data_IF_183501343850
#
_entry.id   IF_183501343850
#
_cell.length_a   1.000
_cell.length_b   1.000
_cell.length_c   1.000
_cell.angle_alpha   90.00
_cell.angle_beta   90.00
_cell.angle_gamma   90.00
#
_symmetry.space_group_name_H-M   'P 1'
#
loop_
_entity.id
_entity.type
_entity.pdbx_description
1 polymer ?
#
# COMPACT_ATOMS: atom_id res chain seq x y z
N UNK A 1 -15.10 19.33 8.10
CA UNK A 1 -14.02 19.29 9.32
C UNK A 1 -13.55 18.25 9.73
N UNK A 2 -12.20 17.13 10.14
CA UNK A 2 -12.11 15.89 10.82
C UNK A 2 -11.61 16.34 12.30
N UNK A 3 -11.89 15.51 12.85
CA UNK A 3 -11.34 15.23 14.25
C UNK A 3 -10.30 14.03 14.10
N UNK A 4 -9.27 14.12 14.83
CA UNK A 4 -8.43 12.97 15.47
C UNK A 4 -8.61 12.36 16.30
N UNK A 5 -8.80 10.82 15.95
CA UNK A 5 -8.99 9.93 16.98
C UNK A 5 -7.51 9.38 17.70
N UNK A 6 -6.76 9.45 18.58
CA UNK A 6 -5.67 9.54 18.71
C UNK A 6 -5.07 8.26 18.84
N UNK A 7 -5.55 7.33 20.10
CA UNK A 7 -5.89 6.20 20.14
C UNK A 7 -6.05 5.31 18.72
N UNK A 8 -6.74 5.53 18.19
CA UNK A 8 -7.36 4.98 16.65
C UNK A 8 -6.23 4.81 15.48
N UNK A 9 -6.02 6.63 15.72
CA UNK A 9 -4.95 6.88 14.34
C UNK A 9 -3.43 6.03 14.74
N UNK A 10 -3.05 5.94 16.29
CA UNK A 10 -1.47 5.16 16.49
C UNK A 10 -2.09 3.95 15.86
N UNK A 11 -3.30 3.46 16.22
CA UNK A 11 -3.60 1.79 15.75
C UNK A 11 -3.77 1.19 14.31
N UNK A 12 -4.29 2.61 13.52
CA UNK A 12 -4.50 2.48 12.57
C UNK A 12 -3.11 2.53 11.68
N UNK A 13 -1.79 3.49 12.12
CA UNK A 13 -0.73 3.44 11.41
C UNK A 13 0.37 2.54 11.77
N UNK A 14 0.01 1.39 12.83
CA UNK A 14 0.55 0.44 12.82
C UNK A 14 0.01 -0.84 11.90
N UNK A 15 -1.67 -1.05 11.79
CA UNK A 15 -2.08 -2.00 11.10
C UNK A 15 -2.03 -1.72 9.50
N UNK A 16 -1.83 -0.18 9.13
CA UNK A 16 -2.08 -0.18 7.96
C UNK A 16 -0.38 -0.62 6.83
N UNK A 17 0.59 -0.50 7.22
CA UNK A 17 1.67 -1.01 7.07
C UNK A 17 1.58 -2.97 6.50
N UNK A 18 0.68 -3.90 7.66
CA UNK A 18 0.44 -4.87 7.00
C UNK A 18 -0.75 -5.11 6.25
N UNK A 19 -1.29 -4.54 5.86
CA UNK A 19 -2.60 -4.71 5.20
C UNK A 19 -2.08 -4.03 3.73
N UNK A 20 -1.34 -2.98 3.66
CA UNK A 20 -0.33 -2.88 2.43
C UNK A 20 0.16 -3.54 2.16
N UNK A 21 1.27 -4.50 2.72
CA UNK A 21 2.01 -5.22 2.38
C UNK A 21 1.43 -6.43 2.02
N UNK A 22 -0.11 -7.12 2.34
CA UNK A 22 -0.62 -8.21 2.31
C UNK A 22 -0.94 -8.18 0.92
N UNK A 23 -2.32 -7.18 0.69
CA UNK A 23 -2.45 -6.58 -0.72
C UNK A 23 -1.35 -6.52 -1.77
N UNK A 24 -0.11 -5.75 -1.65
CA UNK A 24 1.08 -5.21 -2.34
C UNK A 24 1.36 -6.46 -2.67
N UNK A 25 1.52 -7.88 -1.95
CA UNK A 25 2.35 -8.97 -1.93
C UNK A 25 1.72 -9.72 -2.87
N UNK A 26 0.38 -9.85 -2.68
CA UNK A 26 -0.89 -10.50 -3.04
C UNK A 26 -1.23 -10.15 -4.81
N UNK A 27 -0.92 -8.82 -5.03
CA UNK A 27 -1.14 -8.17 -6.51
C UNK A 27 -0.02 -8.24 -7.34
N UNK A 28 1.45 -7.71 -6.47
CA UNK A 28 2.30 -8.11 -7.29
C UNK A 28 2.99 -9.97 -7.60
N UNK A 29 2.55 -10.88 -6.94
CA UNK A 29 2.38 -11.94 -7.12
C UNK A 29 1.34 -12.42 -8.25
N UNK A 30 0.37 -11.66 -8.41
CA UNK A 30 -0.82 -11.96 -9.26
C UNK A 30 -0.17 -11.46 -10.58
N UNK A 31 0.00 -10.11 -10.72
CA UNK A 31 0.68 -9.64 -12.02
C UNK A 31 2.13 -10.68 -12.54
N UNK A 32 2.28 -11.15 -11.66
CA UNK A 32 3.66 -12.02 -12.07
C UNK A 32 3.73 -13.36 -13.00
N UNK A 33 2.99 -14.26 -11.82
CA UNK A 33 2.17 -15.60 -12.36
C UNK A 33 1.19 -15.73 -13.30
N UNK A 34 -0.27 -14.45 -13.35
CA UNK A 34 -1.29 -14.98 -14.51
C UNK A 34 -0.41 -14.62 -16.06
N UNK A 35 0.40 -13.88 -16.20
CA UNK A 35 0.84 -13.70 -17.58
C UNK A 35 1.56 -15.32 -18.15
N UNK A 36 2.56 -15.83 -16.97
CA UNK A 36 3.00 -17.55 -17.05
C UNK A 36 1.90 -18.31 -17.25
N UNK A 37 0.42 -18.30 -16.74
CA UNK A 37 -0.57 -19.33 -16.79
C UNK A 37 -0.44 -20.24 -18.62
N UNK A 38 -0.31 -19.71 -19.86
CA UNK A 38 -0.18 -20.44 -20.53
C UNK A 38 1.02 -21.38 -20.49
N UNK A 39 2.25 -21.03 -20.18
CA UNK A 39 2.90 -22.33 -20.53
C UNK A 39 3.39 -23.20 -19.55
N UNK A 40 2.17 -23.03 -18.47
CA UNK A 40 1.93 -24.10 -16.94
C UNK A 40 1.06 -24.70 -17.22
N UNK A 41 0.80 -25.89 -16.89
CA UNK A 41 -0.35 -27.19 -17.06
C UNK A 41 -1.20 -26.56 -15.83
N UNK A 42 -2.49 -26.35 -16.32
CA UNK A 42 -3.33 -26.19 -15.37
C UNK A 42 -3.35 -26.38 -13.87
N UNK A 43 -3.03 -27.72 -13.39
CA UNK A 43 -2.44 -28.55 -12.41
C UNK A 43 -1.69 -27.75 -11.80
N UNK A 44 0.04 -27.66 -12.58
CA UNK A 44 1.06 -26.76 -11.43
C UNK A 44 1.38 -25.50 -11.71
N UNK A 45 0.34 -24.79 -12.29
CA UNK A 45 -0.10 -23.64 -11.87
C UNK A 45 -0.75 -23.49 -11.02
N UNK A 46 -1.70 -24.03 -10.27
CA UNK A 46 -2.86 -23.62 -9.51
C UNK A 46 -1.57 -24.05 -7.99
N UNK A 47 -0.85 -25.01 -8.10
CA UNK A 47 -0.03 -25.32 -7.08
C UNK A 47 0.78 -24.16 -6.75
N UNK A 48 1.58 -23.70 -8.23
CA UNK A 48 2.47 -22.34 -8.26
C UNK A 48 1.54 -21.36 -7.24
N UNK A 49 0.32 -21.35 -7.68
CA UNK A 49 -0.03 -19.97 -7.61
C UNK A 49 -0.88 -20.08 -5.88
N UNK A 50 -1.37 -21.16 -4.98
CA UNK A 50 -1.23 -21.51 -3.97
C UNK A 50 -0.11 -21.31 -3.12
N UNK A 51 1.28 -22.44 -3.37
CA UNK A 51 2.19 -22.09 -2.48
C UNK A 51 3.02 -20.64 -2.51
N UNK A 52 2.93 -20.30 -4.12
CA UNK A 52 3.85 -19.12 -3.82
C UNK A 52 3.16 -17.41 -2.98
N UNK A 53 1.67 -17.99 -2.92
CA UNK A 53 1.14 -16.51 -2.05
C UNK A 53 1.41 -16.10 -0.96
N UNK A 54 2.02 -17.56 -0.15
CA UNK A 54 2.20 -17.17 1.27
C UNK A 54 3.25 -16.86 1.45
N UNK A 55 4.73 -17.13 0.65
CA UNK A 55 5.69 -16.16 0.86
C UNK A 55 5.78 -14.73 0.15
N UNK A 56 5.12 -14.86 -0.88
CA UNK A 56 4.88 -13.38 -1.10
C UNK A 56 4.21 -12.25 -0.90
N UNK A 57 3.21 -12.91 0.10
CA UNK A 57 2.44 -12.36 1.18
C UNK A 57 3.65 -11.61 2.33
N UNK A 58 4.03 -12.56 3.00
CA UNK A 58 5.47 -12.45 4.16
C UNK A 58 6.48 -11.34 3.82
N UNK A 59 6.77 -11.67 2.56
CA UNK A 59 7.86 -10.61 1.41
C UNK A 59 6.96 -9.29 2.08
N UNK A 60 5.90 -9.26 1.33
CA UNK A 60 5.14 -7.71 0.88
C UNK A 60 4.70 -7.04 2.66
N UNK A 61 4.32 -7.61 3.37
CA UNK A 61 3.99 -7.58 4.42
C UNK A 61 5.54 -6.94 5.41
N UNK A 62 6.44 -7.97 5.11
CA UNK A 62 8.13 -7.16 6.01
C UNK A 62 8.25 -5.95 5.03
N UNK A 63 8.47 -5.82 4.05
CA UNK A 63 9.09 -5.06 3.28
C UNK A 63 7.99 -3.43 3.37
N UNK A 64 7.13 -4.06 3.41
CA UNK A 64 5.59 -2.25 3.96
C UNK A 64 6.25 -1.76 5.19
N UNK A 65 6.97 -2.97 6.31
CA UNK A 65 7.58 -2.09 7.91
C UNK A 65 8.50 -2.08 7.55
N UNK A 66 9.73 -2.51 7.05
CA UNK A 66 11.14 -2.19 7.03
C UNK A 66 11.57 -1.34 6.35
N UNK A 67 10.73 -1.43 5.04
CA UNK A 67 11.59 -0.43 3.95
C UNK A 67 10.41 0.57 4.11
N UNK A 68 9.13 0.27 3.65
CA UNK A 68 7.94 1.48 3.47
C UNK A 68 7.89 2.35 4.81
N UNK A 69 8.24 1.71 5.82
CA UNK A 69 7.59 2.37 7.23
C UNK A 69 7.90 3.87 7.28
N UNK A 70 8.89 4.29 6.83
CA UNK A 70 9.43 5.95 7.24
C UNK A 70 8.80 6.58 6.01
N UNK A 71 9.08 6.13 4.59
CA UNK A 71 8.04 7.01 3.27
C UNK A 71 6.61 6.70 3.70
N UNK A 72 5.92 5.97 4.44
CA UNK A 72 4.44 5.47 4.57
C UNK A 72 4.05 6.67 5.56
N UNK A 73 4.99 7.22 6.83
CA UNK A 73 4.91 7.98 7.87
C UNK A 73 5.28 9.30 7.29
N UNK A 74 5.87 9.97 6.14
CA UNK A 74 6.23 10.30 5.36
C UNK A 74 4.94 11.13 4.46
N UNK A 75 4.22 10.13 3.75
CA UNK A 75 3.17 10.36 3.31
C UNK A 75 1.80 10.68 3.87
N UNK A 76 2.14 9.86 5.05
CA UNK A 76 1.20 10.57 6.08
C UNK A 76 1.27 11.50 6.50
N UNK A 77 2.12 12.25 6.96
CA UNK A 77 2.37 13.57 7.70
C UNK A 77 1.98 14.39 6.31
N UNK A 78 2.50 14.34 5.45
CA UNK A 78 1.77 15.33 3.88
C UNK A 78 0.86 15.39 3.75
N UNK A 79 -0.24 14.45 3.81
CA UNK A 79 -1.50 14.35 3.96
C UNK A 79 -2.28 14.86 5.42
N UNK A 80 -1.72 14.75 6.41
CA UNK A 80 -1.69 15.42 7.74
C UNK A 80 -2.25 16.57 7.60
N UNK A 81 -0.71 16.97 7.16
CA UNK A 81 -0.86 18.46 7.54
C UNK A 81 -1.79 19.76 6.61
N UNK A 82 -1.71 19.25 5.00
CA UNK A 82 -2.13 19.77 4.26
C UNK A 82 -3.71 19.35 4.59
N UNK A 83 -4.34 18.78 5.50
CA UNK A 83 -5.49 18.49 5.98
C UNK A 83 -5.99 17.61 5.04
N UNK A 84 -5.67 16.59 4.02
CA UNK A 84 -6.25 15.49 3.23
C UNK A 84 -6.90 14.55 4.17
N UNK A 85 -7.82 14.96 4.86
CA UNK A 85 -7.70 13.77 5.92
C UNK A 85 -9.21 12.34 5.61
N UNK A 86 -10.19 12.73 4.51
CA UNK A 86 -10.76 11.94 3.95
C UNK A 86 -10.60 10.74 3.42
N UNK A 87 -11.27 9.45 3.29
CA UNK A 87 -10.35 8.66 2.79
C UNK A 87 -9.94 8.36 1.72
N UNK A 88 -10.82 9.32 0.93
CA UNK A 88 -10.56 9.23 -0.77
C UNK A 88 -9.13 10.34 -0.85
N UNK A 89 -9.25 10.85 -0.21
CA UNK A 89 -7.65 11.99 -0.44
C UNK A 89 -6.59 11.31 0.39
N UNK A 90 -7.06 10.68 1.39
CA UNK A 90 -5.81 10.05 2.14
C UNK A 90 -5.12 8.70 1.44
N UNK A 91 -6.11 7.85 1.01
CA UNK A 91 -5.95 7.12 -0.06
C UNK A 91 -5.01 7.53 -1.22
N UNK A 92 -5.45 8.48 -2.20
CA UNK A 92 -5.00 9.02 -3.23
C UNK A 92 -3.45 8.91 -3.08
N UNK A 93 -3.08 10.43 -1.85
CA UNK A 93 -1.97 10.38 -1.68
C UNK A 93 -1.23 9.13 -1.24
N UNK A 94 -1.85 7.77 -0.03
CA UNK A 94 -0.65 6.78 -0.36
C UNK A 94 -0.30 6.15 -1.11
N UNK A 95 -1.53 6.77 -2.21
CA UNK A 95 -1.49 5.66 -3.85
C UNK A 95 -0.09 6.14 -4.66
N UNK A 96 0.33 7.34 -4.22
CA UNK A 96 0.96 7.73 -5.52
C UNK A 96 2.06 7.75 -4.45
N UNK A 97 2.36 7.69 -3.14
CA UNK A 97 3.86 7.41 -2.51
C UNK A 97 4.18 5.82 -2.13
N UNK A 98 2.97 4.78 -2.81
CA UNK A 98 2.89 3.47 -3.16
C UNK A 98 3.59 3.15 -4.12
N UNK A 99 3.03 3.98 -5.41
CA UNK A 99 3.67 4.41 -6.78
C UNK A 99 4.85 4.34 -6.79
N UNK A 100 5.51 5.45 -6.00
CA UNK A 100 6.60 5.86 -6.27
C UNK A 100 7.90 5.29 -5.52
N UNK A 101 7.31 4.26 -3.98
CA UNK A 101 8.18 3.18 -3.50
C UNK A 101 8.44 2.17 -4.70
N UNK A 102 7.09 1.58 -5.13
CA UNK A 102 7.72 0.89 -6.45
C UNK A 102 8.72 1.27 -7.39
N UNK A 103 8.20 2.10 -7.97
CA UNK A 103 9.35 2.83 -8.59
C UNK A 103 10.76 2.87 -8.17
N UNK A 104 10.85 3.38 -7.04
CA UNK A 104 12.59 3.43 -6.57
C UNK A 104 13.03 2.23 -6.47
N UNK A 105 11.99 1.29 -5.79
CA UNK A 105 12.52 -0.17 -5.72
C UNK A 105 12.40 -1.07 -7.11
N UNK A 106 12.09 -0.61 -7.79
CA UNK A 106 12.77 -1.34 -9.31
C UNK A 106 13.84 -0.77 -9.88
N UNK A 107 14.05 0.76 -9.43
CA UNK A 107 15.55 1.38 -9.73
C UNK A 107 16.49 0.80 -8.96
N UNK A 108 16.63 0.47 -7.65
CA UNK A 108 17.16 -0.15 -6.71
C UNK A 108 17.61 -1.42 -7.44
N UNK A 109 16.96 -2.45 -7.58
CA UNK A 109 17.02 -3.70 -8.28
C UNK A 109 17.81 -4.08 -9.62
N UNK A 110 17.29 -2.54 -10.21
CA UNK A 110 18.19 -3.06 -11.40
C UNK A 110 19.55 -1.84 -11.51
N UNK A 111 19.66 -1.29 -10.69
CA UNK A 111 21.54 -0.71 -10.06
C UNK A 111 22.19 -1.76 -9.55
N UNK A 112 21.68 -2.64 -8.60
CA UNK A 112 22.35 -2.87 -7.60
C UNK A 112 22.67 -4.25 -8.61
N UNK A 113 21.61 -5.15 -9.24
CA UNK A 113 21.56 -6.28 -9.82
C UNK A 113 22.65 -5.88 -11.64
N UNK A 114 23.92 -6.53 -10.70
CA UNK A 114 25.34 -6.42 -11.91
C UNK A 114 25.09 -7.11 -13.06
N UNK A 115 24.04 -8.65 -12.61
CA UNK A 115 23.85 -9.44 -13.85
C UNK A 115 22.77 -9.44 -13.50
N UNK A 116 21.95 -9.13 -14.96
CA UNK A 116 20.99 -10.13 -15.50
C UNK A 116 19.58 -10.35 -14.49
N UNK A 117 18.68 -9.59 -13.54
CA UNK A 117 17.33 -9.38 -13.75
C UNK A 117 17.17 -8.84 -14.96
N UNK A 118 16.60 -9.56 -15.99
CA UNK A 118 16.31 -9.77 -17.45
C UNK A 118 14.57 -9.94 -16.58
N UNK A 119 14.10 -9.57 -15.55
CA UNK A 119 12.86 -9.41 -15.26
C UNK A 119 12.62 -8.37 -16.17
N UNK A 120 11.74 -8.52 -16.78
CA UNK A 120 11.18 -8.33 -18.39
C UNK A 120 10.53 -6.60 -18.12
N UNK A 121 10.78 -5.69 -18.73
CA UNK A 121 10.29 -4.41 -18.24
C UNK A 121 8.86 -4.46 -17.70
N UNK A 122 8.38 -5.10 -18.58
CA UNK A 122 6.91 -5.45 -18.11
C UNK A 122 6.34 -6.10 -16.69
N UNK A 123 6.79 -6.76 -16.23
CA UNK A 123 6.90 -7.70 -15.44
C UNK A 123 7.17 -6.71 -13.92
N UNK A 124 8.05 -5.47 -14.11
CA UNK A 124 8.10 -4.70 -13.31
C UNK A 124 7.14 -3.18 -12.79
N UNK A 125 6.74 -3.26 -14.92
CA UNK A 125 6.13 -1.58 -14.83
C UNK A 125 4.36 -2.55 -14.66
N UNK A 126 3.96 -3.56 -14.46
CA UNK A 126 3.09 -4.46 -13.88
C UNK A 126 2.99 -4.27 -11.79
N UNK A 127 4.28 -4.06 -11.54
CA UNK A 127 3.78 -3.51 -10.07
C UNK A 127 3.77 -2.31 -9.51
N UNK A 128 4.04 -1.05 -10.56
CA UNK A 128 3.36 0.44 -10.21
C UNK A 128 1.91 0.31 -10.26
N UNK A 129 1.03 -0.55 -10.74
CA UNK A 129 -0.15 -0.34 -10.09
C UNK A 129 -0.56 -0.78 -8.97
N UNK A 130 -0.14 -1.80 -8.61
CA UNK A 130 -0.03 -2.66 -7.22
C UNK A 130 0.01 -1.56 -6.12
N UNK A 131 1.46 -1.02 -6.64
CA UNK A 131 2.09 -0.41 -5.56
C UNK A 131 0.94 0.81 -5.49
N UNK A 132 0.42 1.60 -6.37
CA UNK A 132 -0.40 2.39 -6.11
C UNK A 132 -2.10 1.74 -5.08
N UNK A 133 -2.19 0.49 -5.56
CA UNK A 133 -4.11 0.14 -4.80
C UNK A 133 -3.29 -0.32 -3.51
N UNK A 134 -2.81 -1.29 -3.01
CA UNK A 134 -1.96 -1.23 -1.92
C UNK A 134 -1.36 -0.01 -0.97
N UNK A 135 -0.80 1.36 -1.45
CA UNK A 135 -0.79 2.27 -0.70
C UNK A 135 -2.07 2.93 -0.91
N UNK A 136 -3.15 3.03 -1.65
CA UNK A 136 -4.52 3.40 -1.24
C UNK A 136 -5.34 2.88 -0.51
N UNK A 137 -5.32 1.49 -0.12
CA UNK A 137 -5.95 0.61 0.73
C UNK A 137 -5.24 1.06 2.55
N UNK A 138 -3.96 1.18 2.10
CA UNK A 138 -3.00 1.76 3.40
C UNK A 138 -3.49 3.48 4.18
N UNK A 139 -3.61 3.83 3.28
CA UNK A 139 -4.25 5.73 3.21
C UNK A 139 -6.10 5.58 3.92
N UNK A 140 -6.71 4.76 3.08
CA UNK A 140 -7.56 4.47 3.63
C UNK A 140 -7.96 4.22 4.88
N UNK A 141 -7.54 2.86 5.06
CA UNK A 141 -7.51 2.45 6.88
C UNK A 141 -7.11 3.19 7.35
N UNK A 142 -6.24 4.24 7.24
CA UNK A 142 -5.67 5.21 8.10
C UNK A 142 -6.53 6.55 8.39
N UNK A 143 -7.22 6.78 7.21
CA UNK A 143 -8.26 7.70 6.84
C UNK A 143 -9.67 7.33 7.85
N UNK A 144 -9.91 6.04 7.53
CA UNK A 144 -11.04 6.04 8.19
C UNK A 144 -11.21 5.59 9.53
N UNK A 145 -10.02 5.06 10.05
CA UNK A 145 -9.97 4.77 11.46
C UNK A 145 -9.41 5.82 12.36
N UNK A 146 -8.32 6.52 11.87
CA UNK A 146 -7.63 7.69 12.49
C UNK A 146 -8.65 9.14 12.31
N UNK A 147 -9.51 9.44 12.11
CA UNK A 147 -10.24 10.63 11.50
C UNK A 147 -11.71 10.43 11.24
N UNK A 148 -12.24 11.42 12.44
CA UNK A 148 -13.97 11.06 11.85
C UNK A 148 -14.47 12.31 11.53
N UNK A 149 -15.35 12.56 10.84
CA UNK A 149 -16.03 13.58 9.82
C UNK A 149 -16.59 14.30 11.02
N UNK A 150 -16.51 15.67 11.25
CA UNK A 150 -17.24 16.63 11.82
C UNK A 150 -18.43 16.85 11.65
N UNK A 151 -19.39 16.02 12.30
CA UNK A 151 -21.30 16.76 11.76
C UNK A 151 -21.62 17.69 12.17
N UNK A 152 -22.18 18.35 11.51
CA UNK A 152 -23.27 19.90 11.40
C UNK A 152 -23.50 19.87 12.81
N UNK A 153 -23.76 18.66 13.92
CA UNK A 153 -24.48 18.53 15.32
C UNK A 153 -23.51 19.16 15.93
N UNK A 154 -22.06 18.83 15.85
CA UNK A 154 -21.02 19.23 16.77
C UNK A 154 -20.35 20.80 16.72
N UNK A 155 -20.51 21.01 15.27
CA UNK A 155 -20.37 22.32 15.34
C UNK A 155 -21.27 23.70 15.72
N UNK A 156 -22.13 23.14 15.93
CA UNK A 156 -23.40 24.14 16.94
C UNK A 156 -23.48 23.68 18.43
N UNK A 157 -22.86 22.96 18.70
CA UNK A 157 -22.77 22.92 20.25
C UNK A 157 -21.12 23.47 20.54
N UNK A 158 -20.11 23.84 19.77
CA UNK A 158 -19.13 24.50 19.91
C UNK A 158 -19.37 26.17 19.71
N UNK A 159 -20.06 26.41 19.06
CA UNK A 159 -21.00 27.79 19.32
C UNK A 159 -22.14 28.44 20.57
N UNK A 160 -22.56 27.51 21.61
CA UNK A 160 -23.20 28.14 21.93
C UNK A 160 -22.58 27.21 23.55
N UNK A 161 -20.81 27.53 23.83
CA UNK A 161 -19.98 27.11 24.95
C UNK A 161 -19.06 27.95 25.35
#
# INVERSE_FOLDING_TARGET
MYKIRTGHLIAALLIAPAATGLIGGMLVWLAITLPLLPEQGLDETMLVLMIGAVPAVMVGVAAAYLLAGIPMLAVWAIAHFLKWRSPAQMGLTFGVGGTCFSFLFFIVGRLVGGEGMDLDAIVLLATLPCGFVAGYIGGWIIASLGYDKVTAGETVRGANA
#
